data_IF_281534871062
#
_entry.id   IF_281534871062
#
_cell.length_a   1.000
_cell.length_b   1.000
_cell.length_c   1.000
_cell.angle_alpha   90.00
_cell.angle_beta   90.00
_cell.angle_gamma   90.00
#
_symmetry.space_group_name_H-M   'P 1'
#
loop_
_entity.id
_entity.type
_entity.pdbx_description
1 polymer ?
#
# COMPACT_ATOMS: atom_id res chain seq x y z
N UNK A 1 21.41 52.25 9.49
CA UNK A 1 20.56 51.35 10.42
C UNK A 1 19.26 50.63 9.67
N UNK A 2 19.34 51.16 8.27
CA UNK A 2 18.01 50.28 7.87
C UNK A 2 18.14 49.07 6.69
N UNK A 3 19.23 49.36 6.14
CA UNK A 3 20.06 47.96 5.31
C UNK A 3 20.24 46.90 6.28
N UNK A 4 20.77 46.74 7.63
CA UNK A 4 21.20 45.37 8.86
C UNK A 4 19.06 45.31 8.87
N UNK A 5 18.31 45.67 8.97
CA UNK A 5 16.89 45.63 9.13
C UNK A 5 16.28 44.73 8.29
N UNK A 6 16.69 45.40 6.90
CA UNK A 6 16.64 44.61 5.78
C UNK A 6 16.84 43.07 5.30
N UNK A 7 17.95 43.25 5.48
CA UNK A 7 18.84 41.87 5.59
C UNK A 7 18.49 40.73 6.74
N UNK A 8 17.97 41.02 8.54
CA UNK A 8 17.43 40.46 9.15
C UNK A 8 16.19 39.97 8.83
N UNK A 9 15.56 40.65 8.19
CA UNK A 9 14.14 40.10 8.16
C UNK A 9 14.11 39.02 6.81
N UNK A 10 15.09 39.31 5.42
CA UNK A 10 14.94 38.16 4.97
C UNK A 10 15.80 37.25 5.37
N UNK A 11 16.80 37.02 5.87
CA UNK A 11 17.24 35.94 6.84
C UNK A 11 16.32 35.10 7.60
N UNK A 12 15.62 36.11 8.66
CA UNK A 12 14.30 34.97 9.16
C UNK A 12 13.41 34.90 8.72
N UNK A 13 12.95 35.25 7.40
CA UNK A 13 11.75 34.51 6.13
C UNK A 13 12.86 33.41 5.62
N UNK A 14 13.49 33.36 5.28
CA UNK A 14 14.56 31.77 4.70
C UNK A 14 14.31 31.09 6.30
N UNK A 15 14.86 31.49 6.87
CA UNK A 15 14.95 30.55 7.93
C UNK A 15 13.28 29.96 8.43
N UNK A 16 12.73 30.66 8.39
CA UNK A 16 10.95 30.47 8.83
C UNK A 16 10.98 29.25 7.47
N UNK A 17 11.62 29.55 6.42
CA UNK A 17 11.08 28.37 5.33
C UNK A 17 11.49 27.19 5.01
N UNK A 18 12.69 27.54 5.65
CA UNK A 18 13.76 26.17 5.80
C UNK A 18 13.12 25.37 6.59
N UNK A 19 12.49 25.75 8.21
CA UNK A 19 11.91 25.17 9.45
C UNK A 19 10.33 24.61 8.92
N UNK A 20 9.85 25.62 8.17
CA UNK A 20 8.18 24.79 7.61
C UNK A 20 9.14 23.41 6.68
N UNK A 21 9.51 23.62 5.74
CA UNK A 21 9.61 22.92 5.21
C UNK A 21 10.51 21.69 5.94
N UNK A 22 12.02 21.92 6.61
CA UNK A 22 11.59 20.53 7.69
C UNK A 22 10.64 20.01 8.70
N UNK A 23 9.83 20.92 9.06
CA UNK A 23 8.67 20.31 9.73
C UNK A 23 7.84 19.12 8.62
N UNK A 24 7.57 19.61 7.63
CA UNK A 24 7.01 18.98 6.47
C UNK A 24 7.96 17.82 6.35
N UNK A 25 9.39 17.74 6.39
CA UNK A 25 10.07 17.11 6.10
C UNK A 25 10.20 15.58 7.39
N UNK A 26 10.41 16.34 8.05
CA UNK A 26 10.44 15.08 9.71
C UNK A 26 8.56 14.82 9.62
N UNK A 27 7.23 15.42 9.64
CA UNK A 27 6.58 14.96 9.51
C UNK A 27 6.47 13.84 8.33
N UNK A 28 6.79 13.38 7.32
CA UNK A 28 7.14 12.75 5.76
C UNK A 28 8.25 11.79 6.66
N UNK A 29 9.18 11.70 7.71
CA UNK A 29 10.35 11.05 7.74
C UNK A 29 10.19 9.85 8.75
N UNK A 30 8.89 10.28 10.11
CA UNK A 30 9.02 9.78 11.24
C UNK A 30 8.43 8.40 11.43
N UNK A 31 8.34 7.76 9.80
CA UNK A 31 7.96 6.20 10.07
C UNK A 31 8.65 5.44 9.47
N UNK A 32 9.27 4.33 9.65
CA UNK A 32 9.65 3.13 8.73
C UNK A 32 8.64 2.73 7.60
N UNK A 33 8.41 2.93 6.64
CA UNK A 33 7.19 2.50 6.25
C UNK A 33 6.80 1.11 5.93
N UNK A 34 7.13 -0.39 6.70
CA UNK A 34 6.73 -1.25 7.12
C UNK A 34 5.75 -0.60 8.10
N UNK A 35 6.07 0.23 9.35
CA UNK A 35 4.86 0.37 10.41
C UNK A 35 4.22 1.16 9.75
N UNK A 36 4.46 2.11 8.36
CA UNK A 36 2.92 2.80 7.75
C UNK A 36 1.98 2.18 8.00
N UNK A 37 2.50 1.03 7.12
CA UNK A 37 1.55 -0.39 6.61
C UNK A 37 0.74 -0.93 7.80
N UNK A 38 1.18 -0.76 8.86
CA UNK A 38 0.43 -1.54 10.60
C UNK A 38 0.16 0.01 11.18
N UNK A 39 0.83 1.14 11.21
CA UNK A 39 -0.04 1.94 11.41
C UNK A 39 -1.15 3.20 10.84
N UNK A 40 -2.37 2.94 11.21
CA UNK A 40 -3.49 3.64 10.90
C UNK A 40 -4.64 2.99 9.90
N UNK A 41 -4.67 2.12 9.36
CA UNK A 41 -5.92 1.28 9.02
C UNK A 41 -6.35 0.27 10.21
N UNK A 42 -7.52 1.27 10.83
CA UNK A 42 -8.39 0.31 12.06
C UNK A 42 -8.82 -0.48 11.12
N UNK A 43 -8.34 -1.77 11.05
CA UNK A 43 -8.35 -2.91 10.57
C UNK A 43 -9.87 -3.12 11.58
N UNK A 44 -10.97 -3.36 10.95
CA UNK A 44 -12.71 -3.31 11.50
C UNK A 44 -12.91 -4.61 10.76
N UNK A 45 -13.77 -5.32 12.19
CA UNK A 45 -14.61 -6.72 11.72
C UNK A 45 -16.07 -6.16 12.25
N UNK A 46 -16.45 -7.64 11.35
CA UNK A 46 -18.31 -7.42 11.37
C UNK A 46 -18.52 -8.61 11.50
N UNK A 47 -19.06 -9.24 12.76
CA UNK A 47 -20.03 -10.37 12.77
C UNK A 47 -21.04 -10.10 12.15
N UNK A 48 -21.06 -11.78 11.11
CA UNK A 48 -22.39 -11.89 10.46
C UNK A 48 -23.43 -12.40 11.52
N UNK A 49 -24.74 -13.07 11.01
CA UNK A 49 -25.93 -13.20 11.79
C UNK A 49 -25.28 -14.90 12.40
N UNK A 50 -24.66 -15.42 11.55
CA UNK A 50 -24.10 -17.18 12.21
C UNK A 50 -23.07 -16.81 12.94
N UNK A 51 -22.53 -15.15 13.41
CA UNK A 51 -21.00 -15.19 14.15
C UNK A 51 -19.82 -15.53 13.93
N UNK A 52 -19.85 -15.60 12.46
CA UNK A 52 -18.79 -15.65 11.53
C UNK A 52 -18.02 -13.95 11.43
N UNK A 53 -16.53 -13.99 11.43
CA UNK A 53 -15.87 -12.71 11.74
C UNK A 53 -15.64 -12.17 10.42
N UNK A 54 -15.78 -11.37 9.75
CA UNK A 54 -15.18 -10.52 8.72
C UNK A 54 -14.18 -9.53 8.69
N UNK A 55 -12.72 -9.91 8.53
CA UNK A 55 -12.46 -8.70 8.82
C UNK A 55 -11.57 -7.90 7.42
N UNK A 56 -11.31 -6.63 7.42
CA UNK A 56 -11.42 -5.50 6.72
C UNK A 56 -10.18 -4.86 7.16
N UNK A 57 -8.98 -4.81 5.84
CA UNK A 57 -9.54 -4.91 4.06
C UNK A 57 -9.55 -6.44 3.87
N UNK A 58 -10.37 -6.64 2.87
CA UNK A 58 -10.58 -8.12 2.55
C UNK A 58 -9.23 -8.38 1.74
N UNK A 59 -8.69 -9.38 2.30
CA UNK A 59 -7.01 -9.65 2.38
C UNK A 59 -6.66 -11.34 0.91
N UNK A 60 -7.96 -12.14 1.08
CA UNK A 60 -7.86 -12.93 0.15
C UNK A 60 -9.00 -13.02 -0.89
N UNK A 61 -9.41 -13.62 -1.72
CA UNK A 61 -9.92 -13.80 -2.74
C UNK A 61 -11.17 -14.70 -2.26
N UNK A 62 -10.50 -15.67 -1.47
CA UNK A 62 -11.54 -16.67 -1.25
C UNK A 62 -12.50 -16.30 -0.22
N UNK A 63 -12.14 -15.02 0.78
CA UNK A 63 -12.74 -14.32 1.57
C UNK A 63 -13.59 -13.50 0.93
N UNK A 64 -13.14 -12.75 -0.29
CA UNK A 64 -13.85 -11.50 -1.04
C UNK A 64 -15.23 -12.78 -1.51
N UNK A 65 -15.18 -13.63 -2.21
CA UNK A 65 -15.96 -14.48 -2.50
C UNK A 65 -17.10 -15.10 -2.08
N UNK A 66 -16.48 -15.50 -0.70
CA UNK A 66 -17.44 -15.63 0.49
C UNK A 66 -18.72 -14.38 0.63
N UNK A 67 -17.71 -13.17 1.11
CA UNK A 67 -18.34 -11.92 1.00
C UNK A 67 -19.86 -11.70 0.00
N UNK A 68 -19.41 -11.78 -1.50
CA UNK A 68 -19.90 -11.53 -2.14
C UNK A 68 -21.26 -12.78 -2.19
N UNK A 69 -20.75 -14.12 -1.90
CA UNK A 69 -22.16 -14.82 -1.38
C UNK A 69 -23.27 -13.84 -0.46
N UNK A 70 -22.85 -13.63 0.71
CA UNK A 70 -23.71 -13.20 1.72
C UNK A 70 -24.10 -11.63 1.40
N UNK A 71 -23.88 -11.18 0.43
CA UNK A 71 -23.59 -9.54 0.62
C UNK A 71 -25.08 -9.05 0.71
N UNK A 72 -26.24 -9.96 -0.02
CA UNK A 72 -27.87 -9.38 0.40
C UNK A 72 -28.18 -10.16 1.37
N UNK A 73 -27.51 -11.00 2.39
CA UNK A 73 -28.45 -11.34 3.49
C UNK A 73 -27.85 -11.17 4.33
N UNK A 74 -26.97 -10.61 4.93
CA UNK A 74 -26.37 -9.54 5.87
C UNK A 74 -26.32 -8.40 6.24
N UNK A 75 -27.68 -7.76 6.49
CA UNK A 75 -27.72 -6.52 7.07
C UNK A 75 -26.86 -5.64 7.11
N UNK A 76 -26.20 -6.25 8.24
CA UNK A 76 -25.07 -5.41 9.33
C UNK A 76 -23.84 -4.91 8.06
N UNK A 77 -23.15 -6.22 7.45
CA UNK A 77 -22.32 -5.74 6.11
C UNK A 77 -22.83 -5.17 5.79
N UNK A 78 -23.62 -5.22 4.62
CA UNK A 78 -24.29 -4.09 4.06
C UNK A 78 -24.34 -2.30 4.51
N UNK A 79 -24.76 -2.56 5.84
CA UNK A 79 -25.16 -1.35 6.47
C UNK A 79 -23.43 -0.62 6.75
N UNK A 80 -22.46 -1.56 7.18
CA UNK A 80 -20.96 -0.68 7.95
C UNK A 80 -20.57 -0.87 6.21
N UNK A 81 -20.34 -1.55 4.96
CA UNK A 81 -19.80 -1.51 3.26
C UNK A 81 -20.32 0.28 2.96
N UNK A 82 -22.11 0.25 3.30
CA UNK A 82 -22.78 1.77 3.14
C UNK A 82 -21.89 2.57 3.83
N UNK A 83 -21.46 2.84 5.36
CA UNK A 83 -21.58 3.67 6.07
C UNK A 83 -19.75 4.05 5.86
N UNK A 84 -19.00 3.00 5.77
CA UNK A 84 -17.76 3.40 5.02
C UNK A 84 -17.40 3.95 3.86
N UNK A 85 -18.14 3.39 2.65
CA UNK A 85 -18.61 4.57 1.30
C UNK A 85 -18.76 5.94 1.62
N UNK A 86 -19.40 5.95 2.00
CA UNK A 86 -20.08 7.59 2.99
C UNK A 86 -18.96 8.49 3.42
N UNK A 87 -18.61 8.28 4.57
CA UNK A 87 -17.42 8.49 5.09
C UNK A 87 -15.94 8.44 4.67
N UNK A 88 -15.61 7.69 3.54
CA UNK A 88 -14.38 7.86 3.42
C UNK A 88 -14.54 7.54 1.46
N UNK A 89 -15.07 8.90 0.81
CA UNK A 89 -15.56 8.69 -0.72
C UNK A 89 -13.88 8.50 -1.39
N UNK A 90 -13.09 9.28 -0.66
CA UNK A 90 -11.66 9.17 -1.62
C UNK A 90 -11.21 7.39 -1.20
N UNK A 91 -10.97 7.07 -0.81
CA UNK A 91 -10.58 5.69 0.37
C UNK A 91 -11.65 4.43 0.76
N UNK A 92 -12.54 4.89 0.23
CA UNK A 92 -13.82 3.39 0.62
C UNK A 92 -13.30 2.28 0.00
N UNK A 93 -12.70 1.96 -1.34
CA UNK A 93 -12.06 0.77 -1.98
C UNK A 93 -11.47 -0.09 -1.10
N UNK A 94 -9.90 0.86 -0.71
CA UNK A 94 -8.98 0.72 0.11
C UNK A 94 -9.24 -0.20 1.50
N UNK A 95 -10.25 0.83 1.70
CA UNK A 95 -10.83 0.09 3.36
C UNK A 95 -11.64 -1.23 3.25
N UNK A 96 -12.04 -1.37 1.83
CA UNK A 96 -12.88 -2.42 1.82
C UNK A 96 -12.09 -3.62 1.46
N UNK A 97 -11.03 -3.43 0.45
CA UNK A 97 -10.61 -4.66 -0.39
C UNK A 97 -8.86 -3.85 -0.42
N UNK A 98 -8.25 -5.31 -0.19
CA UNK A 98 -6.43 -5.41 -0.64
C UNK A 98 -6.16 -4.70 -1.90
N UNK A 99 -5.19 -4.12 -2.22
CA UNK A 99 -4.56 -3.30 -3.26
C UNK A 99 -4.89 -5.11 -4.09
N UNK A 100 -3.83 -5.42 -3.18
CA UNK A 100 -3.55 -7.28 -4.21
C UNK A 100 -4.63 -8.19 -4.78
N UNK A 101 -5.95 -7.83 -3.60
CA UNK A 101 -6.84 -8.67 -4.50
C UNK A 101 -7.92 -8.08 -5.74
N UNK A 102 -7.48 -6.85 -5.41
CA UNK A 102 -8.25 -5.56 -6.57
C UNK A 102 -7.80 -6.21 -7.85
N UNK A 103 -6.02 -6.04 -7.60
CA UNK A 103 -5.62 -5.97 -9.12
C UNK A 103 -5.77 -7.39 -9.73
N UNK A 104 -6.44 -8.66 -9.25
CA UNK A 104 -6.74 -10.11 -9.49
C UNK A 104 -8.13 -9.74 -10.71
N UNK A 105 -8.39 -8.99 -10.79
CA UNK A 105 -9.72 -8.25 -11.30
C UNK A 105 -9.48 -7.60 -12.62
N UNK A 106 -10.88 -7.14 -13.05
CA UNK A 106 -10.35 -6.39 -14.84
C UNK A 106 -11.36 -5.33 -14.42
N UNK A 107 -11.25 -4.33 -15.28
CA UNK A 107 -12.72 -2.74 -15.51
C UNK A 107 -13.28 -3.49 -16.71
N UNK A 108 -12.55 -3.93 -17.72
CA UNK A 108 -12.69 -4.49 -19.08
C UNK A 108 -13.15 -5.96 -19.23
N UNK A 109 -14.44 -5.92 -20.06
CA UNK A 109 -15.05 -6.76 -20.86
C UNK A 109 -14.51 -7.52 -21.66
N UNK A 110 -13.17 -7.07 -21.94
CA UNK A 110 -12.31 -7.85 -23.90
C UNK A 110 -11.62 -9.00 -23.08
N UNK A 111 -11.86 -9.24 -21.60
CA UNK A 111 -10.21 -10.41 -21.41
C UNK A 111 -11.04 -11.60 -20.56
N UNK A 112 -10.43 -12.79 -20.41
CA UNK A 112 -11.04 -13.68 -19.66
C UNK A 112 -11.28 -13.56 -18.31
N UNK A 113 -10.78 -12.77 -17.41
CA UNK A 113 -10.69 -12.05 -16.14
C UNK A 113 -12.40 -11.71 -16.11
N UNK A 114 -12.50 -12.02 -14.54
CA UNK A 114 -13.97 -11.96 -14.11
C UNK A 114 -14.15 -10.42 -13.75
N UNK A 115 -14.77 -9.77 -14.12
CA UNK A 115 -15.21 -7.88 -13.91
C UNK A 115 -14.90 -7.68 -12.72
N UNK A 116 -14.62 -6.37 -12.06
CA UNK A 116 -15.32 -6.01 -10.87
C UNK A 116 -16.95 -5.97 -10.72
N UNK A 117 -17.31 -5.45 -11.77
CA UNK A 117 -18.46 -5.21 -11.72
C UNK A 117 -19.70 -6.63 -11.90
N UNK A 118 -19.30 -7.28 -11.55
CA UNK A 118 -19.94 -8.89 -11.39
C UNK A 118 -19.86 -9.31 -10.40
N UNK A 119 -19.61 -8.25 -8.93
CA UNK A 119 -19.62 -8.71 -7.80
C UNK A 119 -20.75 -7.59 -6.92
N UNK A 120 -21.39 -8.08 -6.43
CA UNK A 120 -22.81 -7.17 -5.46
C UNK A 120 -22.14 -5.87 -4.68
N UNK A 121 -20.78 -6.32 -4.16
CA UNK A 121 -20.53 -4.97 -3.14
C UNK A 121 -20.08 -4.11 -4.27
N UNK A 122 -19.56 -4.13 -5.53
CA UNK A 122 -18.84 -3.01 -6.17
C UNK A 122 -20.25 -2.47 -6.68
N UNK A 123 -21.35 -3.45 -7.43
CA UNK A 123 -22.80 -3.34 -8.03
C UNK A 123 -23.35 -2.39 -6.71
N UNK A 124 -23.49 -2.81 -5.66
CA UNK A 124 -23.85 -1.67 -4.55
C UNK A 124 -23.18 -0.43 -4.68
N UNK A 125 -21.85 0.05 -4.40
CA UNK A 125 -20.93 0.93 -4.45
C UNK A 125 -21.28 1.74 -5.75
N UNK A 126 -21.28 1.18 -6.66
CA UNK A 126 -22.23 1.94 -8.17
C UNK A 126 -23.54 2.84 -7.90
N UNK A 127 -24.32 2.43 -7.00
CA UNK A 127 -25.43 2.93 -6.40
C UNK A 127 -25.36 3.76 -6.03
N UNK A 128 -24.64 3.96 -4.71
CA UNK A 128 -23.99 4.90 -3.96
C UNK A 128 -23.23 6.27 -4.24
N UNK A 129 -22.25 6.24 -5.27
CA UNK A 129 -21.31 6.95 -5.90
C UNK A 129 -21.33 6.88 -7.49
N UNK A 130 -21.06 6.34 -8.12
CA UNK A 130 -21.43 6.42 -9.74
C UNK A 130 -20.30 5.31 -10.66
N UNK A 131 -20.44 5.02 -11.84
CA UNK A 131 -19.33 4.08 -12.44
C UNK A 131 -18.08 4.50 -12.48
N UNK A 132 -17.81 6.20 -12.51
CA UNK A 132 -16.81 6.56 -12.77
C UNK A 132 -16.09 6.35 -11.56
N UNK A 133 -16.55 7.01 -10.60
CA UNK A 133 -15.94 6.77 -8.82
C UNK A 133 -15.21 5.30 -8.90
N UNK A 134 -15.87 4.33 -9.09
CA UNK A 134 -15.60 3.06 -9.03
C UNK A 134 -14.30 2.63 -9.71
N UNK A 135 -14.39 3.23 -10.95
CA UNK A 135 -13.39 2.99 -11.93
C UNK A 135 -12.10 3.61 -11.70
N UNK A 136 -11.82 4.91 -11.40
CA UNK A 136 -11.39 5.99 -10.74
C UNK A 136 -10.55 5.56 -9.55
N UNK A 137 -11.24 4.88 -8.22
CA UNK A 137 -10.97 4.09 -7.22
C UNK A 137 -9.99 2.86 -7.56
N UNK A 138 -10.50 2.17 -8.38
CA UNK A 138 -9.71 0.81 -9.02
C UNK A 138 -8.69 1.07 -9.41
N UNK A 139 -8.44 2.41 -10.42
CA UNK A 139 -7.24 2.99 -11.11
C UNK A 139 -6.36 3.18 -9.99
N UNK A 140 -6.44 3.76 -9.08
CA UNK A 140 -5.59 4.55 -8.19
C UNK A 140 -5.30 3.13 -7.31
N UNK A 141 -6.33 2.03 -7.07
CA UNK A 141 -5.74 0.88 -6.37
C UNK A 141 -4.58 0.11 -6.87
N UNK A 142 -5.08 -0.42 -8.62
CA UNK A 142 -3.87 -0.85 -9.13
C UNK A 142 -2.55 -0.25 -9.33
N UNK A 143 -2.53 1.46 -9.69
CA UNK A 143 -1.06 2.34 -9.12
C UNK A 143 -0.38 1.96 -8.27
N UNK A 144 -0.93 2.00 -6.81
CA UNK A 144 -0.28 1.65 -5.60
C UNK A 144 -0.01 0.38 -5.47
N UNK A 145 -0.88 -0.70 -5.83
CA UNK A 145 -0.37 -2.23 -5.86
C UNK A 145 1.28 -1.87 -7.05
N UNK A 146 1.04 -1.43 -8.10
CA UNK A 146 2.18 -1.26 -9.06
C UNK A 146 3.25 -0.44 -8.37
N UNK A 147 3.16 0.25 -7.46
CA UNK A 147 4.64 1.08 -7.25
C UNK A 147 4.66 0.30 -5.76
N UNK A 148 3.77 -0.15 -5.17
CA UNK A 148 4.65 -1.61 -4.56
C UNK A 148 5.68 -2.74 -4.96
N UNK A 149 4.71 -3.46 -5.49
CA UNK A 149 5.84 -4.34 -6.18
C UNK A 149 7.16 -4.01 -7.00
N UNK A 150 6.82 -2.96 -7.41
CA UNK A 150 8.24 -2.12 -8.39
C UNK A 150 9.20 -1.83 -6.92
N UNK A 151 9.29 -1.07 -6.01
CA UNK A 151 9.82 -1.21 -4.58
C UNK A 151 10.04 -2.20 -4.20
N UNK A 152 9.17 -3.48 -3.87
CA UNK A 152 10.12 -3.85 -3.55
C UNK A 152 11.05 -5.32 -4.19
N UNK A 153 10.69 -4.80 -5.55
CA UNK A 153 11.63 -5.63 -6.35
C UNK A 153 13.27 -4.82 -6.21
N UNK A 154 12.91 -3.44 -6.50
CA UNK A 154 14.27 -3.14 -5.61
C UNK A 154 15.09 -3.28 -4.65
N UNK A 155 14.26 -3.13 -3.56
CA UNK A 155 14.73 -3.66 -2.03
C UNK A 155 15.33 -4.91 -2.38
N UNK A 156 14.39 -6.30 -2.88
CA UNK A 156 15.28 -7.62 -3.30
C UNK A 156 16.84 -7.09 -4.01
N UNK A 157 16.37 -6.91 -5.20
CA UNK A 157 17.60 -6.53 -5.68
C UNK A 157 19.03 -5.82 -5.10
N UNK A 158 19.00 -4.97 -4.44
CA UNK A 158 19.42 -4.27 -3.50
C UNK A 158 20.00 -5.41 -2.57
N UNK A 159 18.89 -6.24 -1.71
CA UNK A 159 19.65 -7.07 -1.05
C UNK A 159 20.35 -8.00 -1.24
N UNK A 160 20.12 -8.55 -2.65
CA UNK A 160 21.09 -9.42 -3.65
C UNK A 160 22.25 -9.20 -3.80
N UNK A 161 22.56 -7.27 -4.27
CA UNK A 161 23.78 -6.76 -4.59
C UNK A 161 24.41 -7.06 -3.66
N UNK A 162 23.94 -6.68 -1.73
CA UNK A 162 24.99 -6.78 -0.67
C UNK A 162 24.83 -8.02 -0.50
N UNK A 163 24.31 -8.85 -0.46
CA UNK A 163 24.96 -10.29 -0.26
C UNK A 163 26.02 -10.81 -1.37
N UNK A 164 25.96 -10.74 -2.36
CA UNK A 164 26.92 -10.87 -3.49
C UNK A 164 28.21 -10.02 -3.28
N UNK A 165 28.46 -9.00 -2.33
CA UNK A 165 29.86 -8.72 -2.25
C UNK A 165 30.32 -9.33 -0.84
N UNK A 166 29.87 -9.49 -0.43
CA UNK A 166 30.21 -10.29 1.16
C UNK A 166 30.83 -11.71 1.05
N UNK A 167 31.24 -12.40 -0.12
CA UNK A 167 31.42 -13.58 -0.55
C UNK A 167 33.70 -13.20 -0.55
N UNK A 168 33.76 -13.18 0.47
CA UNK A 168 35.64 -12.43 0.21
C UNK A 168 36.49 -14.31 -0.79
N UNK A 169 37.05 -13.37 -1.93
CA UNK A 169 37.84 -14.57 -2.71
C UNK A 169 38.82 -15.00 -1.88
N UNK A 170 38.67 -16.79 -2.38
CA UNK A 170 39.56 -17.42 -1.91
C UNK A 170 40.26 -17.39 -2.91
N UNK A 171 41.48 -16.19 -2.59
CA UNK A 171 42.98 -16.26 -2.81
C UNK A 171 43.35 -16.94 -2.06
N UNK A 172 44.22 -17.77 -2.33
CA UNK A 172 45.10 -19.01 -1.49
C UNK A 172 45.99 -19.54 -2.50
N UNK A 173 46.88 -18.74 -3.50
CA UNK A 173 48.16 -19.27 -4.34
C UNK A 173 49.43 -18.94 -3.15
N UNK A 174 50.14 -19.87 -3.28
CA UNK A 174 51.69 -19.70 -3.26
C UNK A 174 52.20 -19.90 -1.33
N UNK A 175 52.48 -20.95 -1.53
CA UNK A 175 54.16 -21.38 -0.49
C UNK A 175 54.69 -22.39 -1.13
N UNK A 176 55.89 -22.82 -2.24
CA UNK A 176 56.53 -23.82 -2.60
C UNK A 176 57.26 -23.64 -1.68
N UNK A 177 57.98 -24.74 -1.02
CA UNK A 177 59.24 -24.93 -0.35
C UNK A 177 59.53 -26.37 -0.37
N UNK A 178 60.39 -27.17 -1.22
CA UNK A 178 61.10 -28.04 -1.45
C UNK A 178 61.56 -28.49 -0.16
N UNK A 179 61.67 -29.52 0.32
CA UNK A 179 62.82 -30.41 0.78
C UNK A 179 63.28 -32.09 1.06
N UNK A 180 63.94 -33.10 0.83
CA UNK A 180 64.13 -34.11 0.51
C UNK A 180 64.50 -35.05 1.59
N UNK A 181 63.70 -36.17 1.30
CA UNK A 181 64.44 -37.84 1.88
C UNK A 181 64.42 -37.94 3.87
N UNK A 182 63.58 -38.90 3.89
CA UNK A 182 63.89 -40.29 4.04
C UNK A 182 63.68 -41.70 3.33
#
# INVERSE_FOLDING_TARGET
MKVVKGIEKTLKAKLDFVMDQATRLESSLMLPDEAVETANYRHWSVSDKVGNTHIFPIASREHFEKIDSIFDSDSVLVRQVRDTILAFPTDWMRLLVADDVLCQFTISRSTDRRTIFSFKLFQYAQKLTNYHDVVHQFKIARDRYTKRVARKKKLDEQQRSVENTMTPKQELDDVDEETESV
#
